data_IF_975476229650
#
_entry.id   IF_975476229650
#
_cell.length_a   1.000
_cell.length_b   1.000
_cell.length_c   1.000
_cell.angle_alpha   90.00
_cell.angle_beta   90.00
_cell.angle_gamma   90.00
#
_symmetry.space_group_name_H-M   'P 1'
#
loop_
_entity.id
_entity.type
_entity.pdbx_description
1 polymer ?
#
# COMPACT_ATOMS: atom_id res chain seq x y z
N UNK A 1 -18.25 -1.00 10.83
CA UNK A 1 -16.68 -1.11 10.81
C UNK A 1 -15.74 0.38 11.28
N UNK A 2 -15.68 1.01 12.22
CA UNK A 2 -15.13 2.45 12.50
C UNK A 2 -13.68 2.14 11.49
N UNK A 3 -13.12 3.06 11.33
CA UNK A 3 -11.59 3.12 10.61
C UNK A 3 -10.94 3.91 11.95
N UNK A 4 -10.30 3.72 12.30
CA UNK A 4 -9.37 3.95 13.14
C UNK A 4 -8.07 4.60 12.72
N UNK A 5 -8.16 6.10 11.99
CA UNK A 5 -7.42 7.28 11.41
C UNK A 5 -5.96 7.17 11.86
N UNK A 6 -6.03 7.28 13.73
CA UNK A 6 -4.90 7.21 13.92
C UNK A 6 -4.15 5.59 13.60
N UNK A 7 -4.55 4.78 13.35
CA UNK A 7 -3.78 3.53 13.35
C UNK A 7 -3.67 3.08 11.61
N UNK A 8 -4.20 3.80 10.69
CA UNK A 8 -4.61 3.92 9.33
C UNK A 8 -3.06 4.68 8.92
N UNK A 9 -2.46 6.05 9.70
CA UNK A 9 -1.53 6.95 9.90
C UNK A 9 -0.32 6.53 9.80
N UNK A 10 -0.05 5.42 11.25
CA UNK A 10 0.53 4.82 11.03
C UNK A 10 1.29 4.10 10.59
N UNK A 11 0.12 3.06 10.27
CA UNK A 11 0.07 1.98 8.99
C UNK A 11 1.28 2.53 7.39
N UNK A 12 0.60 3.80 7.18
CA UNK A 12 0.90 4.64 5.93
C UNK A 12 2.58 4.92 6.40
N UNK A 13 2.72 5.82 7.48
CA UNK A 13 3.47 5.99 7.63
C UNK A 13 5.33 4.92 7.99
N UNK A 14 4.48 3.64 8.37
CA UNK A 14 5.82 2.80 8.42
C UNK A 14 5.49 2.11 7.11
N UNK A 15 5.10 1.87 6.13
CA UNK A 15 5.23 1.47 4.97
C UNK A 15 6.28 2.37 4.30
N UNK A 16 5.95 3.76 4.09
CA UNK A 16 6.46 4.91 3.57
C UNK A 16 7.93 5.23 3.98
N UNK A 17 7.95 5.14 5.52
CA UNK A 17 9.45 4.81 6.08
C UNK A 17 10.10 3.56 5.41
N UNK A 18 9.93 2.53 5.70
CA UNK A 18 10.39 1.33 4.95
C UNK A 18 10.62 0.92 3.49
N UNK A 19 10.43 2.02 2.80
CA UNK A 19 10.94 1.75 1.55
C UNK A 19 11.44 3.35 1.24
N UNK A 20 12.00 4.19 2.14
CA UNK A 20 12.53 5.13 2.28
C UNK A 20 11.71 6.42 1.13
N UNK A 21 10.10 6.68 1.19
CA UNK A 21 9.72 7.62 0.49
C UNK A 21 8.99 8.64 1.56
N UNK A 22 8.42 9.66 1.20
CA UNK A 22 7.43 10.32 1.82
C UNK A 22 6.14 9.78 1.92
N UNK A 23 5.58 10.11 3.01
CA UNK A 23 3.76 9.41 3.42
C UNK A 23 3.16 10.57 2.42
N UNK A 24 2.02 10.53 1.61
CA UNK A 24 0.66 10.95 1.49
C UNK A 24 0.14 12.11 3.12
N UNK A 25 0.21 13.08 2.98
CA UNK A 25 -0.63 13.69 4.25
C UNK A 25 -1.72 13.39 4.48
N UNK A 26 -2.98 13.01 3.45
CA UNK A 26 -4.27 13.07 3.42
C UNK A 26 -4.83 11.35 3.02
N UNK A 27 -5.34 10.54 4.02
CA UNK A 27 -6.11 9.52 3.40
C UNK A 27 -7.12 9.54 3.04
N UNK A 28 -7.93 10.67 3.51
CA UNK A 28 -9.23 10.71 2.85
C UNK A 28 -9.76 11.96 2.03
N UNK A 29 -10.55 12.04 1.34
CA UNK A 29 -11.35 13.42 0.88
C UNK A 29 -12.24 13.92 1.48
N UNK A 30 -12.98 15.14 1.19
CA UNK A 30 -13.84 15.50 2.12
C UNK A 30 -15.17 14.90 1.86
N UNK A 31 -14.90 14.32 1.08
CA UNK A 31 -16.45 13.25 0.61
C UNK A 31 -15.80 11.96 1.15
N UNK A 32 -15.20 11.57 2.40
CA UNK A 32 -14.67 10.43 2.69
C UNK A 32 -14.44 9.19 1.86
N UNK A 33 -14.12 9.75 0.67
CA UNK A 33 -13.35 8.97 -0.29
C UNK A 33 -11.93 8.66 0.15
N UNK A 34 -11.36 7.76 -0.70
CA UNK A 34 -9.76 7.88 -0.33
C UNK A 34 -8.83 8.92 -1.40
N UNK A 35 -8.03 9.68 -0.69
CA UNK A 35 -7.37 11.05 -1.16
C UNK A 35 -6.77 10.26 -2.45
N UNK A 36 -6.60 11.43 -3.60
CA UNK A 36 -6.12 11.02 -4.72
C UNK A 36 -4.77 10.63 -4.53
N UNK A 37 -4.27 11.34 -3.66
CA UNK A 37 -2.50 10.94 -3.39
C UNK A 37 -2.20 9.90 -2.56
N UNK A 38 -3.32 9.33 -1.65
CA UNK A 38 -3.37 8.02 -1.38
C UNK A 38 -3.38 7.01 -2.30
N UNK A 39 -4.16 7.33 -3.33
CA UNK A 39 -4.32 5.98 -4.57
C UNK A 39 -3.04 6.42 -5.26
N UNK A 40 -2.68 7.49 -5.71
CA UNK A 40 -1.34 7.42 -6.07
C UNK A 40 -0.46 6.93 -5.91
N UNK A 41 -0.12 6.40 -4.40
CA UNK A 41 0.93 6.42 -3.54
C UNK A 41 0.69 4.52 -3.43
N UNK A 42 -0.41 4.28 -3.36
CA UNK A 42 -0.98 2.98 -3.43
C UNK A 42 -0.47 2.23 -5.04
N UNK A 43 -0.79 2.94 -6.09
CA UNK A 43 -0.46 2.67 -7.46
C UNK A 43 1.47 2.37 -7.38
N UNK A 44 1.70 3.69 -7.28
CA UNK A 44 3.14 4.16 -7.63
C UNK A 44 3.81 3.13 -6.82
N UNK A 45 3.84 2.74 -5.31
CA UNK A 45 4.41 2.05 -4.58
C UNK A 45 4.69 0.67 -3.97
N UNK A 46 2.83 0.44 -4.40
CA UNK A 46 2.23 -1.20 -4.25
C UNK A 46 1.87 -1.27 -2.57
N UNK A 47 1.63 -0.18 -1.98
CA UNK A 47 0.67 0.07 -0.98
C UNK A 47 -0.59 -0.62 -1.33
N UNK A 48 -1.19 -1.13 -0.40
CA UNK A 48 -2.93 -1.68 0.15
C UNK A 48 -3.60 -0.45 0.34
N UNK A 49 -4.69 -0.22 -0.15
CA UNK A 49 -5.78 0.38 0.73
C UNK A 49 -6.34 -0.60 1.77
N UNK A 50 -6.13 -1.80 1.69
CA UNK A 50 -6.44 -2.49 2.83
C UNK A 50 -5.48 -2.43 3.75
N UNK A 51 -4.32 -3.06 3.62
CA UNK A 51 -3.10 -2.30 4.63
C UNK A 51 -3.07 -1.85 5.35
N UNK A 52 -3.82 -0.20 4.55
CA UNK A 52 -3.95 1.16 5.02
C UNK A 52 -4.66 1.36 5.99
N UNK A 53 -5.81 1.00 5.61
CA UNK A 53 -7.49 1.27 6.35
C UNK A 53 -7.90 -0.61 7.16
N UNK A 54 -7.62 -1.15 7.46
CA UNK A 54 -7.67 -2.60 7.76
C UNK A 54 -6.94 -3.35 8.30
N UNK A 55 -5.54 -3.07 7.43
CA UNK A 55 -4.23 -4.05 8.54
C UNK A 55 -3.98 -5.41 7.87
N UNK A 56 -5.07 -5.69 6.36
CA UNK A 56 -5.09 -6.71 5.89
C UNK A 56 -3.53 -6.56 5.04
N UNK A 57 -2.89 -7.74 5.06
CA UNK A 57 -1.61 -7.94 4.06
C UNK A 57 -1.47 -8.57 3.07
N UNK A 58 -2.82 -9.60 3.25
CA UNK A 58 -3.06 -10.50 1.94
C UNK A 58 -2.63 -10.40 0.81
N UNK A 59 -3.80 -8.94 0.26
CA UNK A 59 -2.98 -8.71 -1.05
C UNK A 59 -2.00 -8.11 -1.40
N UNK A 60 -0.87 -7.58 -0.48
CA UNK A 60 0.46 -7.33 -0.71
C UNK A 60 1.51 -8.69 -0.44
N UNK A 61 1.12 -9.61 0.31
CA UNK A 61 1.26 -11.33 -0.01
C UNK A 61 1.55 -12.17 -0.97
N UNK A 62 0.68 -11.82 -1.63
CA UNK A 62 -0.05 -12.48 -2.87
C UNK A 62 0.66 -11.39 -4.12
N UNK A 63 0.84 -10.42 -3.95
CA UNK A 63 1.75 -9.56 -4.94
C UNK A 63 2.79 -9.97 -5.05
N UNK A 64 3.58 -9.88 -3.57
CA UNK A 64 5.37 -9.97 -3.57
C UNK A 64 5.33 -11.73 -3.64
N UNK A 65 4.62 -12.37 -3.70
CA UNK A 65 4.77 -13.60 -4.18
C UNK A 65 4.74 -13.60 -5.55
N UNK A 66 3.85 -12.98 -6.25
CA UNK A 66 4.01 -13.26 -7.97
C UNK A 66 5.25 -12.89 -8.47
N UNK A 67 5.79 -11.48 -7.97
CA UNK A 67 7.16 -10.88 -8.05
C UNK A 67 8.28 -11.87 -8.08
N UNK A 68 8.23 -12.62 -6.64
CA UNK A 68 9.48 -13.29 -6.38
C UNK A 68 8.96 -14.59 -7.06
N UNK A 69 7.98 -14.89 -7.44
CA UNK A 69 7.86 -16.12 -8.66
C UNK A 69 8.21 -15.95 -10.16
N UNK A 70 7.64 -14.69 -10.69
CA UNK A 70 8.31 -13.79 -12.31
C UNK A 70 10.05 -14.42 -12.07
N UNK A 71 10.55 -13.49 -11.21
CA UNK A 71 11.62 -13.17 -10.90
C UNK A 71 12.55 -14.63 -10.66
N UNK A 72 12.11 -15.71 -10.34
CA UNK A 72 12.76 -17.14 -9.91
C UNK A 72 12.45 -17.75 -11.14
N UNK A 73 11.50 -17.73 -12.27
CA UNK A 73 11.40 -18.68 -13.32
C UNK A 73 11.02 -18.16 -14.56
N UNK A 74 11.14 -16.23 -14.51
CA UNK A 74 10.97 -15.55 -15.47
C UNK A 74 12.20 -15.37 -16.13
N UNK A 75 13.43 -15.06 -15.72
CA UNK A 75 14.87 -15.14 -16.36
C UNK A 75 15.44 -16.24 -17.49
N UNK A 76 14.28 -16.69 -17.92
CA UNK A 76 14.41 -17.30 -19.29
C UNK A 76 14.11 -17.06 -20.85
N UNK A 77 14.07 -15.45 -20.46
CA UNK A 77 13.12 -15.35 -21.80
C UNK A 77 13.04 -14.20 -22.63
N UNK A 78 14.05 -13.49 -23.18
CA UNK A 78 14.27 -12.34 -24.17
C UNK A 78 15.37 -11.90 -23.60
#
# INVERSE_FOLDING_TARGET
>A
MTIDYTSAEARLSFYADTIGVEAPKRLVCDQGAPAPELLTFCDRYGASLDWVFLGDVRAMIRDSYKVARERRFGGGGA
#
